data_IF_063241137351
#
_entry.id   IF_063241137351
#
_cell.length_a   1.000
_cell.length_b   1.000
_cell.length_c   1.000
_cell.angle_alpha   90.00
_cell.angle_beta   90.00
_cell.angle_gamma   90.00
#
_symmetry.space_group_name_H-M   'P 1'
#
loop_
_entity.id
_entity.type
_entity.pdbx_description
1 polymer ?
#
# COMPACT_ATOMS: atom_id res chain seq x y z
N UNK A 1 -5.13 -7.45 15.23
CA UNK A 1 -3.95 -6.87 13.96
C UNK A 1 -4.07 -5.53 14.33
N UNK A 2 -3.05 -4.81 14.29
CA UNK A 2 -3.17 -3.41 14.73
C UNK A 2 -2.13 -3.31 13.21
N UNK A 3 -1.78 -1.73 12.82
CA UNK A 3 -1.55 -1.09 11.47
C UNK A 3 -0.68 -1.86 11.21
N UNK A 4 0.62 -1.80 12.33
CA UNK A 4 2.07 -2.41 11.92
C UNK A 4 1.93 -3.88 11.53
N UNK A 5 1.37 -4.78 12.51
CA UNK A 5 1.12 -6.12 11.77
C UNK A 5 0.88 -6.01 10.18
N UNK A 6 -0.27 -5.41 9.73
CA UNK A 6 -0.74 -5.36 8.35
C UNK A 6 0.05 -4.92 7.35
N UNK A 7 0.76 -3.58 7.90
CA UNK A 7 1.48 -2.53 7.00
C UNK A 7 2.98 -3.71 6.43
N UNK A 8 3.46 -4.26 7.84
CA UNK A 8 4.32 -5.81 7.77
C UNK A 8 4.13 -6.93 6.07
N UNK A 9 2.76 -7.37 6.59
CA UNK A 9 2.48 -8.32 5.66
C UNK A 9 1.69 -7.72 4.50
N UNK A 10 1.50 -6.45 3.88
CA UNK A 10 1.04 -6.04 2.86
C UNK A 10 2.24 -5.36 2.41
N UNK A 11 3.28 -4.64 2.99
CA UNK A 11 4.73 -4.90 1.85
C UNK A 11 5.02 -5.77 1.23
N UNK A 12 4.93 -6.67 2.23
CA UNK A 12 5.65 -8.51 1.49
C UNK A 12 5.44 -8.50 0.44
N UNK A 13 3.82 -8.04 0.32
CA UNK A 13 2.97 -8.90 -0.30
C UNK A 13 3.35 -8.06 -1.86
N UNK A 14 3.55 -6.79 -2.03
CA UNK A 14 3.34 -5.96 -2.92
C UNK A 14 5.05 -5.75 -3.29
N UNK A 15 6.22 -6.50 -2.41
CA UNK A 15 7.51 -6.58 -2.86
C UNK A 15 7.61 -7.73 -3.70
N UNK A 16 6.96 -8.73 -3.18
CA UNK A 16 6.79 -10.07 -3.96
C UNK A 16 6.31 -9.69 -5.22
N UNK A 17 5.23 -9.31 -5.69
CA UNK A 17 5.07 -8.94 -6.65
C UNK A 17 5.40 -7.83 -7.55
N UNK A 18 6.92 -7.43 -7.03
CA UNK A 18 7.67 -6.51 -7.99
C UNK A 18 7.46 -4.99 -7.78
N UNK A 19 6.70 -4.95 -7.07
CA UNK A 19 6.85 -3.20 -6.75
C UNK A 19 8.00 -3.10 -5.68
N UNK A 20 8.75 -1.44 -6.28
CA UNK A 20 10.33 -1.01 -5.38
C UNK A 20 9.61 -0.89 -3.72
N UNK A 21 10.51 -1.23 -3.45
CA UNK A 21 10.28 -1.36 -1.63
C UNK A 21 10.05 0.14 -1.14
N UNK A 22 10.33 1.22 -1.50
CA UNK A 22 10.13 2.35 -0.67
C UNK A 22 8.12 2.60 -1.35
N UNK A 23 7.83 2.12 -2.65
CA UNK A 23 6.65 2.36 -2.64
C UNK A 23 5.63 1.05 -2.33
N UNK A 24 5.88 -0.12 -2.10
CA UNK A 24 5.57 -1.15 -1.19
C UNK A 24 5.39 -0.36 0.04
N UNK A 25 6.58 -0.23 0.51
CA UNK A 25 6.43 0.23 2.47
C UNK A 25 5.46 1.28 2.49
N UNK A 26 5.48 2.96 1.47
CA UNK A 26 4.38 3.82 1.48
C UNK A 26 3.08 3.31 0.95
N UNK A 27 2.80 2.50 0.32
CA UNK A 27 1.32 1.81 0.01
C UNK A 27 0.88 1.08 1.09
N UNK A 28 1.81 0.29 1.79
CA UNK A 28 1.24 -0.90 2.38
C UNK A 28 0.85 0.14 3.98
N UNK A 29 1.59 1.28 4.36
CA UNK A 29 1.41 2.49 5.47
C UNK A 29 -0.05 2.93 5.12
N UNK A 30 -0.45 3.57 4.20
CA UNK A 30 -1.73 4.11 3.72
C UNK A 30 -2.67 3.20 4.04
N UNK A 31 -2.65 1.70 3.09
CA UNK A 31 -3.25 0.58 3.17
C UNK A 31 -3.88 0.34 4.69
N UNK A 32 -2.93 0.11 5.32
CA UNK A 32 -2.77 -0.44 7.00
C UNK A 32 -3.81 0.59 7.61
N UNK A 33 -3.38 1.62 7.90
CA UNK A 33 -3.79 2.46 8.43
C UNK A 33 -5.44 3.03 8.41
N UNK A 34 -5.66 2.87 6.72
CA UNK A 34 -7.16 3.09 6.65
C UNK A 34 -7.65 1.66 6.77
N UNK A 35 -7.21 0.57 7.12
CA UNK A 35 -7.62 -0.82 7.39
C UNK A 35 -8.49 -0.75 8.87
N UNK A 36 -7.47 0.16 9.62
CA UNK A 36 -7.65 0.25 11.19
C UNK A 36 -8.50 1.43 11.59
N UNK A 37 -9.02 2.42 10.33
CA UNK A 37 -9.66 3.21 10.70
C UNK A 37 -8.65 4.51 11.43
N UNK A 38 -7.65 4.99 11.09
CA UNK A 38 -6.94 6.09 11.21
C UNK A 38 -7.29 6.93 10.41
N UNK A 39 -7.46 6.57 8.72
CA UNK A 39 -7.72 7.00 7.74
C UNK A 39 -8.81 7.11 7.46
N UNK A 40 -9.41 8.04 7.06
CA UNK A 40 -10.35 7.97 5.80
C UNK A 40 -11.01 7.17 5.01
N UNK A 41 -12.50 7.03 4.59
CA UNK A 41 -12.73 6.30 3.61
C UNK A 41 -13.58 7.50 2.57
N UNK A 42 -13.40 7.94 1.59
CA UNK A 42 -12.33 7.72 0.64
C UNK A 42 -11.13 8.00 1.26
N UNK A 43 -10.22 7.71 0.58
CA UNK A 43 -8.70 8.08 1.10
C UNK A 43 -8.41 9.99 0.25
N UNK A 44 -7.74 11.01 1.10
CA UNK A 44 -7.56 12.22 0.21
C UNK A 44 -6.62 11.68 -0.99
N UNK A 45 -6.12 12.77 -1.52
CA UNK A 45 -5.67 12.90 -3.61
C UNK A 45 -4.57 12.26 -3.04
N UNK A 46 -3.74 12.59 -1.94
CA UNK A 46 -1.97 12.36 -1.73
C UNK A 46 -2.06 10.81 -1.50
N UNK A 47 -2.66 10.44 -0.51
CA UNK A 47 -2.84 9.35 -0.03
C UNK A 47 -3.22 7.72 -1.14
N UNK A 48 -4.65 8.33 -1.98
CA UNK A 48 -5.03 7.98 -3.31
C UNK A 48 -3.65 7.87 -4.38
N UNK A 49 -3.01 8.65 -4.54
CA UNK A 49 -1.37 8.95 -5.34
C UNK A 49 -0.33 7.84 -5.02
N UNK A 50 -0.50 8.06 -3.29
CA UNK A 50 1.01 6.83 -3.10
C UNK A 50 -0.20 5.63 -3.77
N UNK A 51 -0.42 4.93 -2.89
CA UNK A 51 -1.41 3.56 -3.57
C UNK A 51 -2.06 3.37 -5.13
N UNK A 52 -1.94 4.42 -5.88
CA UNK A 52 -2.31 4.36 -7.08
C UNK A 52 -0.87 3.93 -7.77
N UNK A 53 0.41 4.27 -7.38
CA UNK A 53 1.70 4.10 -7.99
C UNK A 53 1.78 2.68 -7.23
N UNK A 54 1.87 2.79 -6.40
CA UNK A 54 2.09 1.12 -6.32
C UNK A 54 1.16 0.26 -7.27
N UNK A 55 -0.15 -0.01 -7.30
CA UNK A 55 -0.81 -0.50 -8.35
C UNK A 55 -0.58 -0.90 -9.65
N UNK A 56 0.24 0.32 -10.23
CA UNK A 56 0.40 0.52 -11.62
C UNK A 56 1.81 0.00 -11.84
N UNK A 57 2.92 0.03 -10.55
CA UNK A 57 3.55 -1.04 -10.33
C UNK A 57 3.48 -2.61 -10.37
N UNK A 58 2.52 -3.15 -9.42
CA UNK A 58 2.09 -4.50 -9.65
C UNK A 58 1.17 -4.80 -10.80
N UNK A 59 0.51 -3.83 -11.40
CA UNK A 59 0.14 -4.34 -13.00
C UNK A 59 0.67 -4.76 -14.12
N UNK A 60 1.97 -3.53 -14.43
CA UNK A 60 3.31 -3.46 -14.94
C UNK A 60 3.65 -4.92 -15.11
N UNK A 61 4.11 -5.53 -13.95
CA UNK A 61 4.37 -7.32 -13.54
C UNK A 61 3.65 -8.24 -13.90
N UNK A 62 2.42 -7.97 -13.98
CA UNK A 62 1.52 -9.13 -14.58
C UNK A 62 1.27 -9.22 -15.62
N UNK A 63 2.17 -8.51 -16.93
CA UNK A 63 1.89 -8.61 -17.96
C UNK A 63 3.33 -9.28 -18.74
#
# INVERSE_FOLDING_TARGET
>A
MNADEIQASMQQQLEAAGVPTNQARDAADVLARQNVGELPFPLPPEQQHIVSSAYEWFKAKQQ
#
